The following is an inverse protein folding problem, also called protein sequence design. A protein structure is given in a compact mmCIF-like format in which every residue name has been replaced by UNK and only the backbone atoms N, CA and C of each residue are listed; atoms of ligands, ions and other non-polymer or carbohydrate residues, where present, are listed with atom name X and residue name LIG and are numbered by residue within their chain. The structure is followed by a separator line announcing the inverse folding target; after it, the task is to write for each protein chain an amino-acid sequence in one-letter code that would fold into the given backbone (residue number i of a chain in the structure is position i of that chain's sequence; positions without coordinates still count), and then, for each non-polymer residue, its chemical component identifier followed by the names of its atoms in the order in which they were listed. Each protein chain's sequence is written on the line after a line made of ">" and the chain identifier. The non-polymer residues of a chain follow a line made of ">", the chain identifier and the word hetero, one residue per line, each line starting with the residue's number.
data_IF_207599537451
#
_entry.id   IF_207599537451
#
_cell.length_a   1.000
_cell.length_b   1.000
_cell.length_c   1.000
_cell.angle_alpha   90.00
_cell.angle_beta   90.00
_cell.angle_gamma   90.00
#
_symmetry.space_group_name_H-M   'P 1'
#
loop_
_entity.id
_entity.type
_entity.pdbx_description
1 polymer ?
#
# COMPACT_ATOMS: atom_id res chain seq x y z
N UNK A 1 -14.17 60.25 23.96
CA UNK A 1 -13.42 59.27 23.55
C UNK A 1 -13.97 59.07 21.44
N UNK A 2 -13.47 59.27 20.64
CA UNK A 2 -13.51 58.65 19.37
C UNK A 2 -13.56 56.92 19.13
N UNK A 3 -15.01 57.21 18.81
CA UNK A 3 -15.18 55.35 18.20
C UNK A 3 -14.41 55.41 17.07
N UNK A 4 -12.82 54.35 16.87
CA UNK A 4 -12.38 54.28 15.70
C UNK A 4 -13.05 53.42 14.97
N UNK A 5 -13.74 53.85 13.96
CA UNK A 5 -14.20 53.28 12.98
C UNK A 5 -12.99 52.33 11.81
N UNK A 6 -12.72 51.04 12.35
CA UNK A 6 -11.90 50.44 10.97
C UNK A 6 -12.67 50.45 10.05
N UNK A 7 -11.93 50.86 8.58
CA UNK A 7 -12.61 50.80 7.62
C UNK A 7 -12.98 49.43 7.10
N UNK A 8 -13.84 49.00 6.22
CA UNK A 8 -14.41 47.99 5.94
C UNK A 8 -13.57 47.61 4.50
N UNK A 9 -12.60 47.72 3.98
CA UNK A 9 -11.56 47.21 2.92
C UNK A 9 -10.72 46.27 4.38
N UNK A 10 -10.60 46.64 5.83
CA UNK A 10 -9.81 45.73 5.85
C UNK A 10 -10.42 44.23 6.51
N UNK A 11 -11.65 44.56 7.13
CA UNK A 11 -12.42 43.58 7.34
C UNK A 11 -12.46 43.00 5.92
N UNK A 12 -12.71 43.01 4.54
CA UNK A 12 -12.71 42.37 3.13
C UNK A 12 -11.53 41.50 3.08
N UNK A 13 -10.28 42.41 3.28
CA UNK A 13 -9.30 41.62 3.01
C UNK A 13 -8.48 40.51 4.30
N UNK A 14 -8.74 40.59 5.27
CA UNK A 14 -8.69 39.60 6.12
C UNK A 14 -9.70 38.29 5.79
N UNK A 15 -11.29 38.38 5.57
CA UNK A 15 -11.72 37.31 4.83
C UNK A 15 -10.97 36.64 3.55
N UNK A 16 -10.49 37.61 2.61
CA UNK A 16 -10.47 36.66 1.91
C UNK A 16 -8.78 36.23 2.06
N UNK A 17 -7.83 37.20 2.54
CA UNK A 17 -6.85 35.92 3.27
C UNK A 17 -6.76 34.83 3.82
N UNK A 18 -7.88 34.26 5.03
CA UNK A 18 -8.50 33.63 5.49
C UNK A 18 -8.80 32.11 4.52
N UNK A 19 -10.03 32.42 3.56
CA UNK A 19 -10.34 31.61 2.05
C UNK A 19 -9.17 31.35 1.42
N UNK A 20 -8.16 32.15 1.27
CA UNK A 20 -6.83 31.51 0.27
C UNK A 20 -6.19 30.87 1.67
N UNK A 21 -5.73 30.98 2.92
CA UNK A 21 -4.98 30.72 4.02
C UNK A 21 -5.94 29.20 3.96
N UNK A 22 -7.15 29.05 4.41
CA UNK A 22 -8.04 27.64 4.15
C UNK A 22 -7.92 26.56 2.28
N UNK A 23 -8.16 27.22 1.62
CA UNK A 23 -7.45 27.00 -0.12
C UNK A 23 -5.85 26.33 0.24
N UNK A 24 -4.84 26.65 1.07
CA UNK A 24 -3.75 26.16 0.54
C UNK A 24 -3.30 25.19 1.81
N UNK A 25 -4.36 24.81 2.80
CA UNK A 25 -4.51 23.24 3.47
C UNK A 25 -4.56 22.45 1.63
N UNK A 26 -3.51 21.75 1.39
CA UNK A 26 -3.31 20.54 0.59
C UNK A 26 -4.34 19.85 1.11
N UNK A 27 -5.03 19.08 1.16
CA UNK A 27 -6.09 18.06 1.65
C UNK A 27 -5.14 16.65 1.28
N UNK A 28 -4.31 16.51 2.30
CA UNK A 28 -3.41 15.23 2.81
C UNK A 28 -5.26 14.25 2.81
N UNK A 29 -5.10 13.70 1.76
CA UNK A 29 -6.30 12.62 1.28
C UNK A 29 -6.12 11.79 2.68
N UNK A 30 -7.48 11.31 3.68
CA UNK A 30 -7.63 10.94 4.56
C UNK A 30 -6.74 9.35 4.50
N UNK A 31 -6.11 8.68 5.41
CA UNK A 31 -5.66 7.09 5.06
C UNK A 31 -6.73 6.58 4.84
N UNK A 32 -6.33 5.23 3.74
CA UNK A 32 -7.01 4.19 3.73
C UNK A 32 -7.75 3.71 4.94
N UNK A 33 -8.71 3.34 5.10
CA UNK A 33 -9.16 2.51 6.23
C UNK A 33 -9.16 1.41 5.64
N UNK A 34 -8.26 0.16 6.31
CA UNK A 34 -7.82 -1.10 5.56
C UNK A 34 -8.02 -1.94 6.50
N UNK A 35 -8.85 -3.21 5.94
CA UNK A 35 -9.02 -4.79 6.73
C UNK A 35 -8.31 -5.56 5.92
N UNK A 36 -6.94 -5.83 6.50
CA UNK A 36 -6.35 -7.17 5.63
C UNK A 36 -6.88 -8.71 5.87
N UNK A 37 -6.96 -9.23 5.00
CA UNK A 37 -7.18 -10.60 5.27
C UNK A 37 -6.31 -11.86 4.21
N UNK A 38 -5.90 -12.46 4.99
CA UNK A 38 -4.46 -13.39 4.33
C UNK A 38 -4.70 -14.85 4.85
N UNK A 39 -4.25 -15.70 3.83
CA UNK A 39 -4.07 -17.17 4.17
C UNK A 39 -2.61 -17.08 5.47
N UNK A 40 -1.91 -16.54 5.26
CA UNK A 40 -0.81 -16.14 6.20
C UNK A 40 0.32 -17.65 6.28
N UNK A 41 0.48 -18.46 5.32
CA UNK A 41 0.69 -20.09 5.76
C UNK A 41 1.59 -20.46 4.72
N UNK A 42 1.27 -20.69 3.81
CA UNK A 42 2.65 -21.62 2.15
C UNK A 42 2.89 -20.40 1.54
N UNK A 43 2.92 -19.50 1.15
CA UNK A 43 3.97 -18.70 0.30
C UNK A 43 4.47 -17.60 1.27
N UNK A 44 5.37 -17.26 0.63
CA UNK A 44 6.59 -16.26 1.47
C UNK A 44 5.77 -14.21 0.86
N UNK A 45 5.36 -14.31 -0.08
CA UNK A 45 4.53 -13.14 -0.47
C UNK A 45 3.47 -12.44 0.88
N UNK A 46 2.91 -13.33 1.45
CA UNK A 46 2.02 -12.45 3.01
C UNK A 46 3.00 -12.00 3.55
N UNK A 47 3.52 -12.54 4.45
CA UNK A 47 4.69 -11.54 4.91
C UNK A 47 5.52 -10.57 4.02
N UNK A 48 5.68 -10.21 2.73
CA UNK A 48 6.23 -9.62 1.79
C UNK A 48 5.13 -8.37 2.08
N UNK A 49 3.81 -8.53 1.39
CA UNK A 49 2.87 -8.15 1.35
C UNK A 49 2.09 -7.27 2.67
N UNK A 50 2.24 -7.94 3.90
CA UNK A 50 2.31 -7.29 5.13
C UNK A 50 3.10 -6.13 5.73
N UNK A 51 4.15 -6.41 5.55
CA UNK A 51 5.67 -5.35 5.55
C UNK A 51 5.80 -4.22 4.87
N UNK A 52 5.09 -4.63 3.87
CA UNK A 52 4.96 -3.56 2.53
C UNK A 52 3.64 -2.76 3.27
N UNK A 53 2.57 -3.12 3.74
CA UNK A 53 1.10 -2.57 4.19
C UNK A 53 1.92 -1.83 5.44
N UNK A 54 2.63 -2.58 6.47
CA UNK A 54 3.60 -1.46 7.27
C UNK A 54 4.08 0.07 6.81
N UNK A 55 4.76 -0.49 5.95
CA UNK A 55 5.83 0.83 5.66
C UNK A 55 4.78 1.64 4.84
N UNK A 56 3.31 1.81 4.12
CA UNK A 56 2.25 2.33 3.60
C UNK A 56 1.90 2.82 4.95
N UNK A 57 1.75 2.08 6.23
CA UNK A 57 1.36 2.92 7.18
C UNK A 57 2.13 3.99 7.63
N UNK A 58 3.31 3.63 7.67
CA UNK A 58 4.52 4.20 8.36
C UNK A 58 4.52 6.15 7.15
N UNK A 59 4.14 6.02 6.20
CA UNK A 59 4.10 7.09 5.44
C UNK A 59 2.27 7.77 5.39
N UNK A 60 1.75 7.11 6.13
CA UNK A 60 0.53 8.00 6.21
C UNK A 60 -0.31 7.69 5.34
N UNK A 61 -0.05 6.61 4.37
CA UNK A 61 -0.90 6.47 3.32
C UNK A 61 -2.32 5.21 3.59
N UNK A 62 -2.46 4.02 4.78
CA UNK A 62 -3.32 4.03 5.34
C UNK A 62 -3.25 3.51 6.72
N UNK A 63 -4.44 3.72 7.24
CA UNK A 63 -4.32 3.01 8.93
C UNK A 63 -5.14 1.66 8.45
N UNK A 64 -4.30 0.42 9.18
CA UNK A 64 -4.39 -0.90 9.08
C UNK A 64 -5.76 -1.21 10.52
N UNK A 65 -6.64 -1.44 10.12
CA UNK A 65 -7.62 -1.44 10.86
C UNK A 65 -7.57 -3.06 11.45
N UNK A 66 -7.60 -4.14 10.99
CA UNK A 66 -7.31 -4.98 11.15
C UNK A 66 -6.67 -6.20 10.40
N UNK A 67 -5.86 -7.06 11.01
CA UNK A 67 -5.11 -8.26 9.96
C UNK A 67 -5.53 -9.40 10.28
N UNK A 68 -6.25 -10.30 9.72
CA UNK A 68 -7.16 -11.31 9.64
C UNK A 68 -6.48 -12.98 9.11
N UNK A 69 -6.24 -14.00 9.65
CA UNK A 69 -6.32 -15.21 8.98
C UNK A 69 -7.54 -16.09 8.37
N UNK A 70 -7.64 -15.75 6.91
CA UNK A 70 -8.55 -16.91 6.52
C UNK A 70 -8.38 -18.57 6.67
N UNK A 71 -7.10 -18.85 6.96
CA UNK A 71 -6.68 -20.38 6.70
C UNK A 71 -6.61 -20.84 8.18
N UNK A 72 -6.61 -22.20 8.56
CA UNK A 72 -6.34 -22.76 9.48
C UNK A 72 -5.30 -23.19 10.02
N UNK A 73 -4.48 -22.67 10.57
CA UNK A 73 -3.04 -23.12 10.63
C UNK A 73 -2.50 -22.61 12.20
N UNK A 74 -2.36 -23.07 12.83
CA UNK A 74 -2.25 -22.36 14.94
C UNK A 74 -1.12 -21.15 14.83
N UNK A 75 -0.30 -21.20 14.11
CA UNK A 75 0.90 -20.20 14.00
C UNK A 75 0.65 -19.34 13.17
N UNK A 76 -0.43 -19.03 12.34
CA UNK A 76 -0.56 -17.79 11.66
C UNK A 76 -0.85 -16.41 11.87
N UNK A 77 -1.79 -17.05 13.05
CA UNK A 77 -2.28 -15.18 14.01
C UNK A 77 -1.04 -14.84 14.39
N UNK A 78 -0.39 -15.65 15.34
CA UNK A 78 0.72 -15.18 16.12
C UNK A 78 2.06 -15.18 15.10
N UNK A 79 2.02 -15.57 14.02
CA UNK A 79 3.40 -14.87 12.87
C UNK A 79 2.65 -13.58 12.02
N UNK A 80 1.40 -13.80 12.03
CA UNK A 80 1.38 -12.03 11.48
C UNK A 80 1.13 -10.87 12.82
N UNK A 81 0.61 -11.38 14.10
CA UNK A 81 1.27 -10.36 15.22
C UNK A 81 2.90 -10.29 15.03
N UNK A 82 3.57 -11.09 14.65
CA UNK A 82 5.04 -10.83 14.87
C UNK A 82 5.37 -9.98 14.16
N UNK A 83 4.86 -10.30 12.69
CA UNK A 83 4.94 -8.94 11.82
C UNK A 83 4.64 -7.10 12.29
N UNK A 84 2.96 -7.63 12.75
CA UNK A 84 2.70 -6.09 13.56
C UNK A 84 3.42 -5.95 14.49
N UNK A 85 3.88 -6.34 15.36
CA UNK A 85 4.90 -6.22 16.55
C UNK A 85 5.83 -5.67 16.33
N UNK A 86 6.84 -6.11 15.61
CA UNK A 86 7.96 -5.82 14.54
C UNK A 86 7.85 -4.16 14.11
N UNK A 87 6.74 -3.84 13.57
CA UNK A 87 6.56 -2.34 13.00
C UNK A 87 6.04 -1.44 14.11
N UNK A 88 6.08 -2.16 15.34
CA UNK A 88 4.99 -1.30 16.57
C UNK A 88 3.85 -1.11 16.52
N UNK A 89 3.14 -2.14 15.55
CA UNK A 89 1.58 -1.99 15.70
C UNK A 89 0.96 -3.15 16.31
N UNK A 90 1.73 -4.54 17.17
CA UNK A 90 1.10 -5.07 17.74
C UNK A 90 -0.27 -5.22 18.57
N UNK A 91 -0.88 -3.77 18.85
CA UNK A 91 -1.90 -3.54 18.73
C UNK A 91 -3.19 -3.75 17.88
N UNK A 92 -2.69 -3.52 16.21
CA UNK A 92 -3.80 -4.35 15.75
C UNK A 92 -4.85 -5.58 15.78
N UNK A 93 -5.83 -5.46 15.80
CA UNK A 93 -6.34 -6.67 16.07
C UNK A 93 -6.42 -8.03 15.19
N UNK A 94 -5.86 -9.23 16.03
CA UNK A 94 -5.74 -10.43 15.13
C UNK A 94 -6.73 -11.13 15.26
N UNK A 95 -7.47 -12.10 14.36
CA UNK A 95 -8.27 -13.01 14.52
C UNK A 95 -8.49 -14.12 13.47
N UNK A 96 -8.69 -15.22 13.61
CA UNK A 96 -8.65 -16.30 12.77
C UNK A 96 -10.02 -16.56 12.20
N UNK A 97 -9.99 -18.07 11.46
CA UNK A 97 -11.41 -18.35 10.74
C UNK A 97 -11.66 -19.46 11.77
N UNK A 98 -12.80 -19.66 12.61
CA UNK A 98 -13.05 -20.86 13.46
C UNK A 98 -13.64 -21.71 12.41
N UNK A 99 -14.01 -21.66 10.96
CA UNK A 99 -14.86 -22.40 9.94
C UNK A 99 -14.14 -23.74 9.94
N UNK A 100 -14.69 -24.96 10.28
CA UNK A 100 -14.05 -26.46 10.32
C UNK A 100 -13.38 -26.52 8.99
N UNK A 101 -14.20 -25.82 7.78
CA UNK A 101 -13.63 -26.89 6.39
C UNK A 101 -12.87 -25.52 5.70
N UNK A 102 -12.03 -24.46 6.50
CA UNK A 102 -11.30 -24.00 5.90
C UNK A 102 -10.14 -24.45 5.15
N UNK A 103 -9.25 -24.18 4.38
CA UNK A 103 -7.93 -24.64 4.34
C UNK A 103 -6.64 -24.63 5.35
N UNK A 104 -6.44 -25.61 5.51
CA UNK A 104 -5.38 -25.80 6.72
C UNK A 104 -3.89 -26.94 5.88
N UNK A 105 -3.53 -25.99 5.77
CA UNK A 105 -1.88 -26.35 5.31
C UNK A 105 -0.78 -25.91 5.99
N UNK A 106 0.41 -26.59 6.27
CA UNK A 106 1.32 -26.23 7.33
C UNK A 106 1.91 -25.24 6.74
N UNK A 107 2.52 -24.27 6.98
CA UNK A 107 3.59 -22.89 6.75
C UNK A 107 4.36 -22.93 7.75
N UNK A 108 5.77 -23.40 7.19
CA UNK A 108 6.99 -23.19 7.59
C UNK A 108 7.55 -22.19 8.18
N UNK A 109 7.51 -20.89 7.06
CA UNK A 109 7.78 -19.62 7.82
C UNK A 109 7.05 -19.03 9.10
N UNK A 110 5.29 -19.32 8.88
CA UNK A 110 4.36 -18.65 9.95
C UNK A 110 4.79 -19.35 10.97
N UNK A 111 4.89 -20.57 10.99
CA UNK A 111 5.57 -21.82 12.16
C UNK A 111 6.56 -21.07 12.56
N UNK A 112 7.94 -20.73 12.15
CA UNK A 112 9.09 -20.00 12.53
C UNK A 112 9.08 -19.14 13.15
N UNK A 113 8.00 -17.78 12.28
CA UNK A 113 7.93 -16.86 12.80
C UNK A 113 7.46 -16.55 14.19
N UNK A 114 6.23 -17.41 14.38
CA UNK A 114 5.58 -17.57 15.86
C UNK A 114 6.27 -18.00 17.05
N UNK A 115 7.29 -18.50 16.72
CA UNK A 115 7.98 -19.56 17.83
C UNK A 115 9.25 -18.67 18.23
N UNK A 116 9.60 -17.61 17.07
CA UNK A 116 11.17 -17.03 17.41
C UNK A 116 11.06 -15.51 17.45
N UNK A 117 9.97 -14.85 17.23
CA UNK A 117 9.28 -13.29 17.32
C UNK A 117 8.78 -12.95 18.11
N UNK A 118 8.60 -11.37 18.56
CA UNK A 118 7.85 -11.26 19.36
C UNK A 118 6.37 -10.72 18.95
N UNK A 119 5.53 -11.55 20.20
CA UNK A 119 3.95 -11.20 19.82
C UNK A 119 3.16 -11.46 21.05
N UNK A 120 1.81 -11.36 21.17
CA UNK A 120 1.30 -11.12 22.16
C UNK A 120 0.12 -11.98 21.79
N UNK A 121 -0.37 -12.62 20.20
CA UNK A 121 -1.70 -13.16 20.43
C UNK A 121 -1.45 -14.60 20.11
N UNK A 122 -2.21 -15.30 20.87
CA UNK A 122 -1.99 -17.11 21.23
C UNK A 122 -1.95 -18.02 20.17
N UNK A 123 -1.09 -19.01 20.42
CA UNK A 123 -1.26 -20.10 19.08
C UNK A 123 -2.44 -21.54 19.97
N UNK A 124 -3.18 -20.85 20.20
CA UNK A 124 -4.34 -21.73 20.52
C UNK A 124 -6.04 -21.42 20.02
N UNK A 125 -6.81 -21.69 20.66
CA UNK A 125 -8.24 -21.61 20.44
C UNK A 125 -9.01 -20.77 20.97
N UNK A 126 -8.34 -19.83 21.53
CA UNK A 126 -8.42 -18.22 22.18
C UNK A 126 -8.22 -17.61 21.22
N UNK A 127 -7.77 -17.45 20.35
CA UNK A 127 -7.66 -16.30 19.22
C UNK A 127 -8.94 -15.93 18.57
N UNK A 128 -9.33 -15.17 18.79
CA UNK A 128 -10.78 -14.44 18.23
C UNK A 128 -11.33 -14.68 16.87
N UNK A 129 -12.69 -15.36 16.61
CA UNK A 129 -13.18 -15.79 15.61
C UNK A 129 -13.28 -14.50 14.48
N UNK A 130 -13.04 -14.66 13.32
CA UNK A 130 -12.93 -13.58 11.97
C UNK A 130 -14.19 -13.29 12.20
N UNK A 131 -14.97 -13.86 12.04
CA UNK A 131 -16.70 -12.95 11.84
C UNK A 131 -17.22 -12.46 12.50
N UNK A 132 -16.67 -12.78 13.93
CA UNK A 132 -17.45 -11.81 14.99
C UNK A 132 -16.10 -10.27 15.20
N UNK A 133 -15.19 -10.67 14.78
CA UNK A 133 -14.12 -9.90 14.92
C UNK A 133 -14.28 -8.54 13.82
N UNK A 134 -14.68 -8.85 12.65
CA UNK A 134 -15.70 -8.47 10.85
C UNK A 134 -16.55 -7.22 11.43
N UNK A 135 -17.46 -7.85 12.17
CA UNK A 135 -18.98 -7.87 12.73
C UNK A 135 -18.50 -6.60 13.23
N UNK A 136 -17.75 -6.69 14.38
CA UNK A 136 -17.68 -5.72 16.14
C UNK A 136 -16.60 -4.31 14.70
N UNK A 137 -15.66 -4.67 14.28
CA UNK A 137 -14.88 -3.89 13.64
C UNK A 137 -15.79 -2.55 12.06
N UNK A 138 -16.27 -3.47 11.57
CA UNK A 138 -17.04 -2.63 10.60
C UNK A 138 -18.53 -2.04 11.45
N UNK A 139 -18.95 -2.67 12.26
CA UNK A 139 -20.29 -2.00 13.16
C UNK A 139 -19.56 -0.35 13.72
N UNK A 140 -18.29 -0.47 14.13
CA UNK A 140 -17.39 0.42 14.56
C UNK A 140 -17.14 2.00 13.55
N UNK A 141 -17.16 1.31 12.38
CA UNK A 141 -16.82 2.07 11.46
C UNK A 141 -18.08 3.37 10.73
N UNK A 142 -17.10 4.39 9.95
CA UNK A 142 -18.22 4.90 9.26
C UNK A 142 -18.86 4.39 8.10
N UNK A 143 -20.03 4.78 7.21
CA UNK A 143 -20.25 4.48 6.39
C UNK A 143 -19.07 4.14 5.29
N UNK A 144 -19.35 3.66 4.13
CA UNK A 144 -18.78 3.84 3.23
C UNK A 144 -17.56 4.04 3.10
N UNK A 145 -16.52 3.82 4.30
CA UNK A 145 -15.00 4.20 4.95
C UNK A 145 -14.04 3.11 4.69
N UNK A 146 -14.68 1.88 5.01
CA UNK A 146 -13.61 0.48 4.89
C UNK A 146 -12.97 -0.02 4.01
N UNK A 147 -11.79 0.01 3.10
CA UNK A 147 -11.43 -1.19 2.19
C UNK A 147 -11.17 -2.56 2.86
N UNK A 148 -11.63 -3.51 2.24
CA UNK A 148 -10.92 -5.31 2.13
C UNK A 148 -10.22 -5.39 0.91
N UNK A 149 -9.24 -5.78 1.83
CA UNK A 149 -7.90 -6.70 1.07
C UNK A 149 -7.82 -7.96 1.34
N UNK A 150 -8.24 -8.69 0.46
CA UNK A 150 -8.41 -10.23 0.53
C UNK A 150 -6.74 -11.14 -0.24
N UNK A 151 -5.94 -11.22 0.29
CA UNK A 151 -5.15 -12.00 -0.38
C UNK A 151 -4.90 -13.34 -0.02
N UNK A 152 -5.70 -14.06 0.90
CA UNK A 152 -5.31 -15.53 0.93
C UNK A 152 -7.17 -15.85 0.59
N UNK A 153 -7.95 -16.81 1.29
CA UNK A 153 -8.65 -17.70 0.71
C UNK A 153 -10.22 -16.46 1.21
N UNK A 154 -11.25 -16.86 0.74
CA UNK A 154 -12.66 -15.99 0.40
C UNK A 154 -13.31 -16.40 1.61
N UNK A 155 -12.60 -17.45 2.38
CA UNK A 155 -13.45 -18.15 3.72
C UNK A 155 -14.12 -17.42 4.94
N UNK A 156 -13.30 -16.41 5.47
CA UNK A 156 -14.01 -15.17 6.46
C UNK A 156 -15.02 -14.55 5.60
N UNK A 157 -15.12 -13.90 4.17
CA UNK A 157 -16.04 -13.24 3.40
C UNK A 157 -17.20 -14.04 2.97
N UNK A 158 -16.93 -14.96 2.89
CA UNK A 158 -18.40 -16.40 2.48
C UNK A 158 -18.87 -15.87 4.09
N UNK A 159 -18.44 -16.78 4.96
CA UNK A 159 -18.95 -16.38 6.56
C UNK A 159 -19.30 -15.58 7.22
N UNK A 160 -19.18 -13.83 6.47
CA UNK A 160 -19.55 -12.64 6.98
C UNK A 160 -20.77 -12.40 6.54
N UNK A 161 -20.20 -12.61 4.94
CA UNK A 161 -21.67 -12.49 4.16
C UNK A 161 -23.24 -13.39 4.75
N UNK A 162 -22.63 -14.86 5.01
CA UNK A 162 -23.77 -15.59 5.82
C UNK A 162 -24.29 -15.07 7.35
N UNK A 163 -23.69 -14.89 7.64
CA UNK A 163 -23.85 -13.83 9.28
C UNK A 163 -24.89 -13.34 9.19
N UNK A 164 -25.93 -13.45 10.89
CA UNK A 164 -26.73 -12.55 10.86
C UNK A 164 -26.68 -11.58 11.88
N UNK A 165 -27.74 -10.89 12.25
CA UNK A 165 -27.64 -9.38 13.19
C UNK A 165 -26.78 -10.43 14.45
N UNK A 166 -26.21 -9.37 15.30
CA UNK A 166 -25.21 -9.87 16.53
C UNK A 166 -25.66 -8.72 17.61
N UNK A 167 -24.53 -9.08 18.69
CA UNK A 167 -24.39 -7.77 19.64
C UNK A 167 -23.61 -6.25 19.48
N UNK A 168 -22.89 -6.75 18.12
CA UNK A 168 -22.11 -5.94 17.34
C UNK A 168 -23.34 -4.60 16.61
N UNK A 169 -24.00 -5.56 15.65
CA UNK A 169 -24.94 -4.71 14.63
C UNK A 169 -26.05 -5.25 14.40
N UNK A 170 -27.12 -4.79 14.58
CA UNK A 170 -28.60 -5.13 14.09
C UNK A 170 -29.04 -5.53 12.86
N UNK A 171 -27.56 -4.95 11.56
CA UNK A 171 -27.84 -5.78 10.61
C UNK A 171 -26.80 -6.83 10.28
N UNK A 172 -27.64 -7.67 9.22
CA UNK A 172 -26.56 -8.97 8.80
C UNK A 172 -25.68 -8.66 8.05
N UNK A 173 -24.82 -9.51 7.72
CA UNK A 173 -23.32 -9.64 6.66
C UNK A 173 -23.28 -9.10 5.68
N UNK A 174 -24.68 -9.30 4.90
CA UNK A 174 -24.84 -8.42 3.66
C UNK A 174 -25.03 -6.94 4.15
N UNK A 175 -25.83 -6.30 4.59
CA UNK A 175 -26.23 -5.54 4.85
C UNK A 175 -25.30 -4.16 5.80
N UNK A 176 -24.41 -5.13 6.63
CA UNK A 176 -23.18 -4.39 7.42
C UNK A 176 -22.13 -4.25 6.48
N UNK A 177 -21.93 -5.26 5.16
CA UNK A 177 -20.70 -4.67 4.40
C UNK A 177 -21.47 -3.82 3.50
N UNK A 178 -22.70 -3.86 3.12
CA UNK A 178 -23.01 -3.08 2.36
C UNK A 178 -23.01 -1.26 3.00
N UNK A 179 -23.42 -1.00 4.04
CA UNK A 179 -23.10 -0.10 5.13
C UNK A 179 -21.71 0.07 4.78
N UNK A 180 -20.52 -0.35 5.11
CA UNK A 180 -19.86 -0.08 5.71
C UNK A 180 -18.26 0.30 5.02
N UNK A 181 -18.34 -1.12 3.24
CA UNK A 181 -17.15 -1.20 2.78
C UNK A 181 -17.21 -0.58 1.33
N UNK A 182 -16.02 0.09 1.44
CA UNK A 182 -16.42 1.06 -0.20
C UNK A 182 -16.02 -0.37 -1.19
N UNK A 183 -15.12 -1.01 -1.19
CA UNK A 183 -14.42 -2.15 -1.98
C UNK A 183 -14.22 -2.89 -1.29
N UNK A 184 -13.72 -3.90 -2.04
CA UNK A 184 -13.23 -5.30 -2.25
C UNK A 184 -12.11 -5.68 -2.88
N UNK A 185 -10.84 -5.40 -2.81
CA UNK A 185 -9.68 -5.80 -3.25
C UNK A 185 -9.15 -7.31 -3.27
N UNK A 186 -9.50 -8.24 -4.37
CA UNK A 186 -9.80 -9.61 -4.72
C UNK A 186 -8.31 -10.11 -4.90
N UNK A 187 -7.23 -10.50 -4.17
CA UNK A 187 -6.42 -11.30 -4.82
C UNK A 187 -6.59 -12.40 -5.48
N UNK A 188 -6.72 -12.82 -6.53
CA UNK A 188 -7.78 -13.71 -7.30
C UNK A 188 -7.76 -13.71 -9.05
N UNK A 189 -8.15 -15.12 -9.58
CA UNK A 189 -8.22 -15.30 -11.24
C UNK A 189 -7.22 -14.95 -11.75
N UNK A 190 -7.49 -15.28 -13.29
CA UNK A 190 -6.54 -15.24 -14.10
C UNK A 190 -6.73 -15.27 -15.08
N UNK A 191 -7.13 -14.11 -15.58
CA UNK A 191 -8.52 -12.66 -16.55
C UNK A 191 -7.28 -13.06 -18.22
N UNK A 192 -5.93 -12.68 -18.48
CA UNK A 192 -5.42 -13.01 -19.43
C UNK A 192 -5.07 -15.16 -20.05
N UNK A 193 -5.00 -15.31 -19.41
CA UNK A 193 -5.18 -16.94 -19.77
C UNK A 193 -6.35 -17.92 -19.60
N UNK A 194 -7.15 -17.57 -20.59
CA UNK A 194 -8.71 -18.28 -20.76
C UNK A 194 -8.50 -19.66 -20.73
N UNK A 195 -7.76 -19.88 -20.82
CA UNK A 195 -7.53 -22.04 -20.92
C UNK A 195 -7.42 -22.51 -19.59
N UNK A 196 -6.61 -21.45 -18.71
CA UNK A 196 -6.14 -22.01 -17.56
C UNK A 196 -6.71 -20.94 -16.79
N UNK A 197 -7.75 -20.49 -16.53
CA UNK A 197 -8.45 -19.56 -15.36
C UNK A 197 -8.77 -19.70 -14.20
N UNK A 198 -8.90 -21.05 -14.11
CA UNK A 198 -9.02 -21.69 -12.69
C UNK A 198 -7.44 -22.15 -11.95
N UNK A 199 -6.38 -21.51 -12.31
CA UNK A 199 -5.05 -21.84 -11.66
C UNK A 199 -4.66 -20.74 -10.60
N UNK A 200 -5.58 -19.81 -10.31
CA UNK A 200 -5.71 -19.48 -8.70
C UNK A 200 -5.70 -19.82 -7.49
N UNK A 201 -4.66 -20.03 -6.84
CA UNK A 201 -4.95 -21.15 -5.77
C UNK A 201 -5.86 -20.27 -4.05
N UNK A 202 -5.70 -19.25 -4.29
CA UNK A 202 -6.98 -18.13 -3.23
C UNK A 202 -8.18 -18.85 -4.03
N UNK A 203 -8.70 -18.98 -5.71
CA UNK A 203 -9.86 -19.64 -5.46
C UNK A 203 -10.22 -21.04 -5.45
N UNK A 204 -9.08 -21.76 -6.31
CA UNK A 204 -9.64 -23.49 -6.13
C UNK A 204 -8.84 -23.66 -5.05
N UNK A 205 -8.50 -23.81 -3.95
CA UNK A 205 -8.25 -24.47 -2.68
C UNK A 205 -9.59 -24.43 -1.58
N UNK A 206 -10.20 -23.33 -1.90
CA UNK A 206 -11.59 -22.95 -1.32
C UNK A 206 -12.64 -22.42 -2.54
N UNK A 207 -12.62 -23.59 -3.35
CA UNK A 207 -13.74 -22.55 -4.48
C UNK A 207 -14.90 -22.46 -3.98
N UNK A 208 -15.88 -23.25 -3.10
CA UNK A 208 -17.11 -22.91 -2.69
C UNK A 208 -17.16 -21.75 -1.63
N UNK A 209 -15.89 -20.95 -1.07
CA UNK A 209 -15.77 -19.80 -0.86
C UNK A 209 -15.60 -18.91 -1.49
N UNK A 210 -14.99 -18.74 -2.73
CA UNK A 210 -14.21 -17.94 -3.55
C UNK A 210 -15.66 -17.70 -4.29
N UNK A 211 -16.05 -18.64 -5.02
CA UNK A 211 -17.34 -18.88 -5.98
C UNK A 211 -18.42 -17.67 -5.02
N UNK A 212 -18.82 -18.10 -3.59
CA UNK A 212 -19.54 -17.96 -3.02
C UNK A 212 -19.87 -16.40 -2.41
N UNK A 213 -18.50 -15.74 -2.28
CA UNK A 213 -18.12 -14.53 -2.22
C UNK A 213 -18.23 -13.87 -3.30
N UNK A 214 -17.58 -13.89 -4.40
CA UNK A 214 -17.76 -13.53 -5.52
C UNK A 214 -19.18 -13.31 -6.04
N UNK A 215 -20.02 -14.10 -5.72
CA UNK A 215 -21.21 -13.94 -6.69
C UNK A 215 -21.90 -13.43 -5.56
N UNK A 216 -22.14 -13.35 -4.19
CA UNK A 216 -23.02 -12.47 -3.51
C UNK A 216 -22.42 -11.26 -3.02
N UNK A 217 -20.79 -10.77 -3.09
CA UNK A 217 -20.82 -9.71 -2.68
C UNK A 217 -21.40 -8.12 -2.97
N UNK A 218 -21.93 -7.24 -2.40
CA UNK A 218 -22.69 -6.10 -2.69
C UNK A 218 -22.16 -5.27 -3.27
N UNK A 219 -20.87 -4.65 -2.43
CA UNK A 219 -20.05 -3.36 -2.92
C UNK A 219 -19.36 -3.08 -4.22
N UNK A 220 -18.05 -2.52 -4.60
CA UNK A 220 -16.77 -2.88 -5.97
C UNK A 220 -16.34 -4.10 -5.36
N UNK A 221 -16.41 -4.38 -6.61
CA UNK A 221 -14.93 -5.33 -6.32
C UNK A 221 -13.75 -5.29 -7.31
N UNK A 222 -12.61 -5.18 -7.16
CA UNK A 222 -11.59 -5.16 -7.89
C UNK A 222 -10.52 -6.45 -7.65
N UNK A 223 -10.11 -6.94 -8.82
CA UNK A 223 -9.70 -8.02 -9.23
C UNK A 223 -7.76 -8.29 -9.01
N UNK A 224 -7.59 -8.31 -8.29
CA UNK A 224 -5.61 -8.95 -9.12
C UNK A 224 -5.18 -10.00 -9.41
N UNK A 225 -5.56 -10.27 -10.57
CA UNK A 225 -5.11 -11.29 -11.17
C UNK A 225 -3.48 -11.96 -11.41
N UNK A 226 -3.62 -13.59 -11.49
CA UNK A 226 -2.17 -14.45 -11.64
C UNK A 226 -1.46 -13.35 -12.71
N UNK A 227 -1.79 -13.05 -13.73
CA UNK A 227 -1.17 -12.02 -15.03
C UNK A 227 -0.62 -10.67 -14.50
N UNK A 228 -1.01 -10.33 -13.04
CA UNK A 228 0.15 -9.26 -12.38
C UNK A 228 0.57 -9.76 -11.39
N UNK A 229 0.76 -10.32 -10.21
CA UNK A 229 1.19 -11.15 -9.64
C UNK A 229 2.61 -11.12 -9.75
N UNK A 230 2.35 -12.43 -10.51
CA UNK A 230 3.00 -13.69 -11.06
C UNK A 230 4.20 -13.01 -12.16
N UNK A 231 4.11 -12.37 -12.85
CA UNK A 231 5.22 -11.45 -13.33
C UNK A 231 5.50 -10.76 -13.05
N UNK A 232 5.88 -10.33 -11.47
CA UNK A 232 6.30 -8.91 -10.76
C UNK A 232 7.20 -10.04 -10.05
N UNK A 233 8.14 -9.36 -9.55
CA UNK A 233 9.54 -10.11 -8.65
C UNK A 233 9.79 -9.13 -7.76
N UNK A 234 10.08 -9.50 -6.78
CA UNK A 234 10.68 -9.06 -5.24
C UNK A 234 10.87 -9.81 -4.29
N UNK A 235 11.71 -9.68 -3.00
CA UNK A 235 12.41 -10.17 -2.35
C UNK A 235 13.68 -9.97 -1.87
N UNK A 236 14.31 -10.33 -2.75
CA UNK A 236 16.09 -10.41 -2.82
C UNK A 236 16.38 -9.75 -1.62
N UNK A 237 16.51 -7.96 -1.84
CA UNK A 237 17.19 -7.25 -0.56
C UNK A 237 16.23 -7.55 0.84
N UNK A 238 15.47 -8.27 0.70
CA UNK A 238 15.13 -8.79 2.42
C UNK A 238 16.72 -9.03 2.82
N UNK A 239 17.50 -9.61 2.33
CA UNK A 239 19.23 -10.12 2.93
C UNK A 239 19.33 -9.18 3.59
N UNK A 240 19.50 -8.17 3.04
CA UNK A 240 20.44 -6.35 3.45
C UNK A 240 19.53 -6.13 4.77
N UNK A 241 18.01 -6.54 5.24
CA UNK A 241 17.70 -6.17 6.27
C UNK A 241 17.99 -6.85 7.22
N UNK A 242 18.04 -6.41 8.78
CA UNK A 242 18.00 -7.35 9.98
C UNK A 242 17.58 -8.18 10.07
N UNK A 243 18.33 -9.69 10.57
CA UNK A 243 17.53 -10.95 11.04
C UNK A 243 16.32 -11.04 12.05
N UNK A 244 16.53 -9.70 12.98
CA UNK A 244 15.45 -9.30 13.95
C UNK A 244 13.99 -8.98 12.68
N UNK A 245 14.32 -8.86 11.51
CA UNK A 245 12.90 -8.58 11.23
C UNK A 245 12.40 -9.75 10.27
N UNK A 246 10.99 -10.02 11.09
CA UNK A 246 10.38 -11.04 10.99
C UNK A 246 10.31 -11.20 9.17
N UNK A 247 9.85 -10.42 8.28
CA UNK A 247 9.93 -10.29 6.68
C UNK A 247 10.98 -10.89 6.31
N UNK A 248 12.09 -10.46 6.47
CA UNK A 248 13.33 -11.74 5.90
C UNK A 248 13.59 -12.92 6.73
N UNK A 249 13.35 -13.14 8.05
CA UNK A 249 13.10 -14.22 8.19
C UNK A 249 11.90 -15.04 7.77
N UNK A 250 11.11 -14.44 6.95
CA UNK A 250 10.17 -15.74 6.49
C UNK A 250 10.68 -15.71 5.50
N UNK A 251 10.81 -14.75 4.21
CA UNK A 251 11.25 -15.33 3.41
C UNK A 251 13.25 -16.24 3.37
N UNK A 252 13.76 -16.15 4.27
CA UNK A 252 14.86 -16.78 4.85
C UNK A 252 14.14 -18.19 4.85
N UNK A 253 13.38 -18.51 5.89
CA UNK A 253 12.77 -19.70 6.13
C UNK A 253 12.17 -20.43 4.56
N UNK A 254 11.21 -20.02 4.23
CA UNK A 254 10.72 -20.17 2.44
C UNK A 254 11.58 -21.31 1.66
N UNK A 255 12.65 -20.23 1.64
CA UNK A 255 14.13 -20.47 0.39
C UNK A 255 14.70 -21.62 0.96
N UNK A 256 14.91 -21.92 2.72
CA UNK A 256 15.67 -22.46 3.29
C UNK A 256 16.94 -22.19 3.34
N UNK A 257 17.58 -20.93 3.42
CA UNK A 257 18.31 -20.04 3.21
C UNK A 257 18.28 -18.36 3.16
N UNK A 258 18.32 -17.75 2.19
CA UNK A 258 19.15 -16.38 1.96
C UNK A 258 17.75 -16.42 1.41
N UNK A 259 16.85 -15.09 1.77
CA UNK A 259 15.73 -14.14 1.02
C UNK A 259 16.37 -14.12 -0.56
N UNK A 260 15.21 -14.34 -1.43
CA UNK A 260 14.89 -14.32 -2.90
C UNK A 260 13.91 -13.69 -3.56
N UNK A 261 14.41 -13.42 -4.36
CA UNK A 261 12.55 -12.32 -5.64
C UNK A 261 11.41 -14.21 -5.23
N UNK A 262 10.29 -13.62 -4.84
CA UNK A 262 9.33 -14.68 -4.53
C UNK A 262 7.97 -13.54 -6.14
N UNK A 263 7.57 -14.05 -6.20
CA UNK A 263 6.04 -13.42 -6.82
C UNK A 263 5.21 -12.28 -6.36
N UNK A 264 4.96 -11.47 -6.73
CA UNK A 264 4.17 -10.38 -5.95
C UNK A 264 2.59 -10.43 -5.72
N UNK A 265 1.98 -11.64 -6.15
CA UNK A 265 0.75 -11.72 -6.41
C UNK A 265 -0.04 -10.87 -4.79
N UNK A 266 0.27 -11.35 -3.45
CA UNK A 266 -0.05 -10.57 -2.83
C UNK A 266 0.10 -8.67 -2.53
N UNK A 267 1.76 -8.58 -2.70
CA UNK A 267 2.59 -7.14 -2.63
C UNK A 267 1.28 -6.35 -3.73
N UNK A 268 1.20 -6.76 -5.27
CA UNK A 268 0.47 -6.14 -5.50
C UNK A 268 -0.90 -5.66 -5.09
N UNK A 269 -1.59 -6.81 -5.04
CA UNK A 269 -3.04 -6.77 -4.75
C UNK A 269 -3.38 -5.53 -2.84
N UNK A 270 -1.84 -5.81 -2.22
CA UNK A 270 -2.23 -4.72 -1.31
C UNK A 270 -1.45 -3.04 -1.40
N UNK A 271 -1.24 -3.57 -2.48
CA UNK A 271 -0.37 -1.84 -3.19
C UNK A 271 -1.50 -0.97 -3.66
N UNK A 272 -2.22 -1.71 -4.40
CA UNK A 272 -3.89 -1.31 -5.15
C UNK A 272 -4.56 -1.17 -4.02
N UNK A 273 -5.01 -1.75 -3.12
CA UNK A 273 -5.78 -1.26 -2.05
C UNK A 273 -5.51 -0.14 -1.47
N UNK A 274 -4.26 0.32 -1.29
CA UNK A 274 -3.53 1.79 -0.44
C UNK A 274 -3.73 2.66 -1.26
N UNK A 275 -3.10 2.89 -3.06
CA UNK A 275 -2.85 3.40 -3.31
C UNK A 275 -3.93 3.54 -4.42
N UNK A 276 -4.32 2.90 -4.87
CA UNK A 276 -5.55 2.62 -6.06
C UNK A 276 -5.19 3.42 -7.25
N UNK A 277 -5.61 4.33 -7.70
CA UNK A 277 -5.76 5.10 -8.89
C UNK A 277 -5.09 6.30 -8.83
N UNK A 278 -4.64 6.86 -7.61
CA UNK A 278 -4.50 8.28 -6.95
C UNK A 278 -3.57 8.85 -7.88
N UNK A 279 -3.52 10.13 -7.72
CA UNK A 279 -2.84 10.89 -8.32
C UNK A 279 -1.41 10.12 -8.98
N UNK A 280 -0.69 9.21 -8.14
CA UNK A 280 0.89 9.00 -7.96
C UNK A 280 0.86 7.37 -8.91
N UNK A 281 -0.67 6.74 -7.90
CA UNK A 281 -0.64 5.76 -8.59
C UNK A 281 -1.16 5.07 -9.73
N UNK A 282 -1.87 5.89 -10.50
CA UNK A 282 -2.48 6.37 -11.94
C UNK A 282 -1.28 5.50 -12.63
N UNK A 283 -0.40 5.25 -12.57
CA UNK A 283 0.89 4.87 -13.21
C UNK A 283 1.03 3.64 -13.12
N UNK A 284 1.08 2.68 -12.33
CA UNK A 284 1.05 1.12 -12.18
C UNK A 284 0.20 0.57 -12.77
N UNK A 285 -1.42 0.45 -12.78
CA UNK A 285 -2.38 -0.12 -13.26
C UNK A 285 -3.38 0.56 -13.58
N UNK A 286 -3.65 0.32 -15.09
CA UNK A 286 -5.13 0.54 -15.49
C UNK A 286 -6.07 -0.51 -14.81
N UNK A 287 -7.55 -0.27 -14.99
CA UNK A 287 -8.81 -1.04 -14.61
C UNK A 287 -9.40 -1.42 -16.10
N UNK A 288 -9.69 -2.63 -15.95
CA UNK A 288 -10.18 -2.81 -17.17
C UNK A 288 -11.87 -3.10 -16.61
N UNK A 289 -12.80 -2.20 -16.27
CA UNK A 289 -14.37 -2.62 -16.10
C UNK A 289 -15.28 -3.61 -17.35
N UNK A 290 -15.68 -4.27 -15.95
CA UNK A 290 -16.59 -5.19 -16.84
C UNK A 290 -17.32 -6.55 -15.74
N UNK A 291 -17.60 -7.15 -16.42
CA UNK A 291 -18.41 -8.80 -15.36
C UNK A 291 -17.67 -9.75 -15.53
N UNK A 292 -17.48 -10.60 -13.97
CA UNK A 292 -17.01 -11.77 -13.97
C UNK A 292 -18.36 -12.79 -13.93
N UNK A 293 -18.61 -13.98 -14.39
CA UNK A 293 -19.50 -15.17 -14.57
C UNK A 293 -18.43 -15.91 -13.80
N UNK A 294 -18.31 -16.57 -12.79
CA UNK A 294 -17.34 -17.12 -12.04
C UNK A 294 -18.55 -19.03 -12.21
N UNK A 295 -18.28 -19.95 -12.25
CA UNK A 295 -18.57 -20.93 -12.01
C UNK A 295 -18.38 -21.83 -10.80
N UNK A 296 -19.27 -23.02 -11.08
CA UNK A 296 -19.03 -23.75 -9.66
C UNK A 296 -17.57 -24.29 -9.39
N UNK A 297 -16.77 -24.21 -10.23
CA UNK A 297 -15.17 -24.83 -10.19
C UNK A 297 -14.42 -23.82 -10.46
N UNK A 298 -15.41 -22.79 -9.78
CA UNK A 298 -13.70 -21.77 -10.30
C UNK A 298 -13.59 -20.97 -11.36
N UNK A 299 -13.82 -21.79 -12.51
CA UNK A 299 -13.21 -21.25 -13.93
C UNK A 299 -14.21 -20.18 -14.02
N UNK A 300 -13.91 -19.06 -14.92
CA UNK A 300 -15.06 -17.89 -15.10
C UNK A 300 -15.30 -17.73 -16.71
N UNK A 301 -15.84 -16.10 -17.00
CA UNK A 301 -15.68 -15.64 -18.04
C UNK A 301 -15.67 -14.37 -17.60
N UNK A 302 -15.02 -13.23 -18.45
CA UNK A 302 -14.65 -12.00 -17.68
C UNK A 302 -15.33 -11.12 -19.14
N UNK A 303 -16.20 -10.59 -19.07
CA UNK A 303 -16.88 -9.51 -19.69
C UNK A 303 -16.81 -8.27 -20.09
N UNK A 304 -15.66 -7.55 -20.79
CA UNK A 304 -15.18 -6.49 -20.65
C UNK A 304 -16.27 -5.43 -21.61
N UNK A 305 -16.90 -4.03 -20.09
CA UNK A 305 -17.32 -3.02 -20.71
C UNK A 305 -19.02 -3.90 -19.96
N UNK A 306 -18.77 -5.08 -19.95
CA UNK A 306 -20.63 -5.57 -19.10
C UNK A 306 -20.84 -4.69 -17.88
N UNK A 307 -21.97 -4.28 -17.32
CA UNK A 307 -22.37 -3.48 -16.48
C UNK A 307 -23.41 -4.16 -15.49
N UNK A 308 -23.64 -4.43 -13.79
CA UNK A 308 -24.12 -5.39 -13.33
C UNK A 308 -24.67 -4.65 -12.10
N UNK A 309 -25.17 -5.52 -10.98
CA UNK A 309 -25.63 -5.17 -9.62
C UNK A 309 -24.80 -4.92 -8.86
N UNK A 310 -23.31 -4.57 -9.10
CA UNK A 310 -21.97 -3.82 -8.66
C UNK A 310 -21.04 -3.23 -9.55
N UNK A 311 -20.32 -2.61 -9.17
CA UNK A 311 -18.97 -1.96 -9.73
C UNK A 311 -17.95 -3.25 -9.79
N UNK A 312 -17.27 -3.98 -11.36
CA UNK A 312 -16.15 -4.73 -10.89
C UNK A 312 -15.16 -4.48 -12.12
N UNK A 313 -14.25 -4.69 -11.66
CA UNK A 313 -13.03 -4.16 -12.36
C UNK A 313 -12.16 -5.35 -12.07
N UNK A 314 -11.15 -5.66 -13.35
CA UNK A 314 -9.49 -6.27 -12.85
C UNK A 314 -8.98 -5.38 -12.94
N UNK A 315 -7.21 -5.74 -12.61
CA UNK A 315 -6.39 -4.86 -12.56
C UNK A 315 -5.39 -5.21 -13.78
N UNK A 316 -4.83 -4.26 -14.70
CA UNK A 316 -4.29 -4.16 -16.09
C UNK A 316 -2.75 -3.77 -15.97
N UNK A 317 -2.14 -4.11 -16.42
CA UNK A 317 -0.51 -4.01 -16.51
C UNK A 317 0.21 -3.17 -17.75
N UNK A 318 0.91 -2.52 -17.38
CA UNK A 318 2.08 -2.10 -18.72
C UNK A 318 2.27 -3.26 -19.58
N UNK A 319 2.17 -4.50 -19.37
CA UNK A 319 2.55 -5.62 -20.47
C UNK A 319 1.45 -5.80 -21.11
N UNK A 320 0.17 -5.85 -20.75
CA UNK A 320 -1.30 -5.89 -21.61
C UNK A 320 -1.16 -4.24 -22.25
N UNK A 321 -1.33 -3.54 -21.38
CA UNK A 321 -1.38 -1.74 -21.90
C UNK A 321 -0.05 -1.23 -21.88
N UNK A 322 0.61 -1.67 -23.01
CA UNK A 322 1.62 -0.52 -22.94
C UNK A 322 1.46 1.15 -23.73
N UNK A 323 0.47 1.14 -24.28
CA UNK A 323 -0.38 2.43 -24.73
C UNK A 323 -0.47 3.48 -24.27
N UNK A 324 -0.62 3.00 -22.90
CA UNK A 324 -1.50 4.53 -21.85
C UNK A 324 -0.24 4.37 -20.93
N UNK A 325 1.13 4.38 -20.97
CA UNK A 325 2.29 5.20 -20.35
C UNK A 325 2.26 4.69 -18.90
N UNK A 326 1.88 3.26 -18.23
CA UNK A 326 2.26 2.85 -17.02
C UNK A 326 3.78 2.51 -17.05
N UNK A 327 3.61 2.35 -16.03
CA UNK A 327 5.06 1.83 -15.43
C UNK A 327 5.35 0.18 -15.91
N UNK A 328 6.80 0.34 -15.71
CA UNK A 328 6.74 -0.64 -16.45
C UNK A 328 6.77 -2.31 -15.10
N UNK A 329 6.61 -3.30 -15.18
CA UNK A 329 6.89 -4.47 -14.12
C UNK A 329 8.19 -3.88 -13.26
N UNK A 330 8.88 -3.88 -13.78
CA UNK A 330 10.25 -3.45 -12.89
C UNK A 330 10.16 -2.75 -12.39
N UNK A 331 9.89 -1.50 -12.84
CA UNK A 331 9.40 -0.07 -11.82
C UNK A 331 8.60 -0.36 -11.09
N UNK A 332 7.62 -0.88 -10.91
CA UNK A 332 6.62 -1.67 -9.90
C UNK A 332 7.23 -2.53 -8.93
N UNK A 333 8.10 -3.68 -9.24
CA UNK A 333 8.57 -4.13 -8.46
C UNK A 333 9.55 -3.38 -7.83
N UNK A 334 10.52 -2.65 -8.07
CA UNK A 334 11.33 -1.69 -7.23
C UNK A 334 10.51 -1.18 -6.37
N UNK A 335 9.21 -0.82 -6.51
CA UNK A 335 8.27 0.48 -5.89
C UNK A 335 8.25 -0.94 -4.27
N UNK A 336 8.08 -1.78 -5.26
CA UNK A 336 7.54 -3.17 -4.14
C UNK A 336 8.63 -3.53 -3.38
N UNK A 337 10.00 -3.84 -3.79
CA UNK A 337 10.94 -3.83 -3.08
C UNK A 337 11.40 -2.82 -2.09
N UNK A 338 11.13 -1.83 -2.54
CA UNK A 338 11.54 -0.55 -1.32
C UNK A 338 10.42 -0.71 -0.34
N UNK A 339 9.35 -0.39 -0.71
CA UNK A 339 8.50 -0.54 0.61
C UNK A 339 8.32 -2.25 1.69
N UNK A 340 9.16 -3.28 1.34
CA UNK A 340 9.36 -4.05 1.57
C UNK A 340 10.25 -4.48 2.49
N UNK A 341 11.67 -3.65 2.25
CA UNK A 341 12.88 -3.66 2.99
C UNK A 341 12.34 -2.41 3.72
N UNK A 342 11.75 -1.44 3.82
CA UNK A 342 11.49 0.15 4.79
C UNK A 342 11.31 -0.42 6.07
N UNK A 343 12.37 -0.22 6.92
CA UNK A 343 12.25 -0.53 8.23
C UNK A 343 11.53 0.26 9.37
N UNK A 344 10.24 -0.32 10.38
CA UNK A 344 9.66 0.67 11.28
C UNK A 344 10.47 2.05 11.32
N UNK A 345 9.32 2.81 11.22
CA UNK A 345 9.13 4.23 11.97
C UNK A 345 9.67 4.23 13.37
N UNK A 346 10.79 5.15 13.48
CA UNK A 346 11.14 4.78 14.87
C UNK A 346 12.55 3.97 15.24
N UNK A 347 12.89 2.83 14.40
CA UNK A 347 13.71 2.05 15.00
C UNK A 347 15.12 2.13 14.03
N UNK A 348 15.21 3.67 13.74
CA UNK A 348 16.20 3.74 12.98
C UNK A 348 16.56 5.88 13.34
N UNK A 349 17.13 6.26 14.40
CA UNK A 349 17.66 7.25 14.87
C UNK A 349 18.47 8.01 13.95
N UNK A 350 19.01 7.40 13.03
CA UNK A 350 20.53 8.15 12.73
C UNK A 350 19.77 9.01 11.08
N UNK A 351 19.94 10.20 11.70
CA UNK A 351 19.41 11.13 10.03
C UNK A 351 20.40 11.25 9.08
N UNK A 352 20.61 10.78 8.17
CA UNK A 352 21.35 10.87 6.68
C UNK A 352 22.38 11.98 6.53
N UNK A 353 23.68 11.70 6.52
CA UNK A 353 24.61 12.91 6.28
C UNK A 353 23.70 14.03 5.35
N UNK A 354 24.25 15.15 5.38
CA UNK A 354 24.18 16.17 4.50
C UNK A 354 24.27 15.79 2.84
N UNK A 355 23.34 16.30 2.09
CA UNK A 355 24.03 16.65 0.91
C UNK A 355 25.35 17.22 0.32
N UNK A 356 26.54 16.81 -0.24
CA UNK A 356 27.26 17.93 -0.83
C UNK A 356 27.65 18.02 -1.92
N UNK A 357 28.63 18.91 -2.29
CA UNK A 357 29.19 19.75 -3.08
C UNK A 357 27.99 19.42 -4.73
N UNK A 358 26.80 20.25 -4.39
CA UNK A 358 25.71 20.31 -5.56
C UNK A 358 26.48 21.28 -6.89
N UNK A 359 26.18 20.74 -7.76
CA UNK A 359 26.28 21.91 -8.98
C UNK A 359 24.97 21.86 -9.89
N UNK A 360 24.94 23.10 -9.71
CA UNK A 360 23.02 23.54 -10.39
C UNK A 360 23.44 23.98 -12.12
N UNK A 361 23.67 22.80 -12.86
CA UNK A 361 23.49 23.82 -13.91
C UNK A 361 21.89 24.15 -14.89
N UNK A 362 22.11 25.49 -15.32
CA UNK A 362 20.80 25.93 -15.94
C UNK A 362 21.23 25.57 -17.52
N UNK A 363 20.54 24.90 -18.42
CA UNK A 363 20.74 24.44 -19.85
C UNK A 363 20.02 25.81 -20.61
N UNK A 364 21.56 26.46 -21.05
CA UNK A 364 21.35 27.69 -22.28
C UNK A 364 20.51 27.29 -23.42
N UNK A 365 20.06 26.07 -23.86
CA UNK A 365 19.68 25.67 -25.05
C UNK A 365 17.94 25.20 -24.64
N UNK A 366 18.03 24.83 -23.55
CA UNK A 366 16.73 24.42 -22.94
C UNK A 366 16.38 25.45 -21.76
N UNK A 367 15.09 25.94 -22.20
CA UNK A 367 14.80 27.95 -21.26
C UNK A 367 14.19 27.12 -19.99
N UNK A 368 15.09 28.18 -18.78
CA UNK A 368 14.55 27.34 -17.72
C UNK A 368 14.22 26.21 -16.68
N UNK A 369 15.05 25.14 -18.06
CA UNK A 369 15.83 23.83 -17.33
C UNK A 369 16.98 24.07 -16.45
N UNK A 370 16.80 23.68 -15.00
CA UNK A 370 17.30 23.33 -14.24
C UNK A 370 17.98 22.01 -13.42
N UNK A 371 19.25 21.70 -13.75
CA UNK A 371 19.63 20.24 -13.61
C UNK A 371 20.68 20.41 -12.62
N UNK A 372 20.03 20.23 -10.86
CA UNK A 372 20.76 20.08 -9.73
C UNK A 372 21.48 18.18 -10.18
N UNK A 373 22.67 18.31 -9.64
CA UNK A 373 23.72 17.09 -9.27
C UNK A 373 24.32 16.98 -7.81
N UNK A 374 24.31 15.78 -6.96
CA UNK A 374 25.14 16.29 -6.27
C UNK A 374 25.53 14.99 -5.69
N UNK A 375 26.60 15.05 -4.51
CA UNK A 375 27.38 13.47 -3.91
C UNK A 375 26.28 12.33 -2.89
N UNK A 376 26.21 11.47 -3.26
CA UNK A 376 25.59 10.82 -2.81
C UNK A 376 25.52 10.63 -1.05
N UNK A 377 24.58 10.59 -0.42
CA UNK A 377 24.82 10.90 1.46
C UNK A 377 24.58 9.26 1.85
N UNK A 378 25.01 9.17 2.66
CA UNK A 378 25.33 8.12 3.50
C UNK A 378 24.30 8.41 4.81
N UNK A 379 23.86 6.84 5.02
CA UNK A 379 23.88 6.74 6.97
C UNK A 379 24.27 6.04 7.68
N UNK A 380 24.93 6.09 9.18
CA UNK A 380 25.95 5.08 9.32
C UNK A 380 25.26 4.37 10.20
N UNK A 381 23.86 4.19 10.43
CA UNK A 381 22.92 3.36 10.99
C UNK A 381 23.14 1.93 10.12
N UNK A 382 23.86 0.56 10.39
CA UNK A 382 24.06 -0.52 9.47
C UNK A 382 23.11 -1.11 8.86
N UNK A 383 21.58 -1.10 9.53
CA UNK A 383 20.33 -1.08 9.44
C UNK A 383 19.90 0.17 8.42
N UNK A 384 20.33 0.87 7.98
CA UNK A 384 19.52 2.47 7.05
C UNK A 384 19.99 2.34 6.03
N UNK A 385 19.46 3.57 5.03
CA UNK A 385 20.52 4.02 4.17
C UNK A 385 19.48 4.78 3.67
N UNK A 386 20.39 5.50 2.17
CA UNK A 386 19.37 7.27 1.84
C UNK A 386 18.45 6.12 0.95
N UNK A 387 17.24 6.55 1.41
CA UNK A 387 15.49 6.08 0.45
C UNK A 387 15.43 7.20 -0.98
N UNK A 388 15.99 8.56 -0.61
CA UNK A 388 15.62 9.25 -1.70
C UNK A 388 16.23 10.48 -1.18
N UNK A 389 15.79 11.29 -1.66
CA UNK A 389 16.20 13.17 -1.38
C UNK A 389 14.81 13.79 -1.46
N UNK A 390 14.24 15.11 -0.73
CA UNK A 390 13.38 15.86 -0.91
C UNK A 390 13.95 17.13 -1.45
N UNK A 391 13.76 17.25 -2.63
CA UNK A 391 13.93 18.36 -3.05
C UNK A 391 12.81 20.14 -3.19
N UNK A 392 13.16 20.94 -2.72
CA UNK A 392 11.85 22.29 -2.17
C UNK A 392 12.53 23.18 -2.96
N UNK A 393 11.82 24.28 -3.77
CA UNK A 393 12.25 25.25 -4.35
C UNK A 393 11.79 26.25 -3.53
N UNK A 394 12.44 27.33 -3.38
CA UNK A 394 12.02 28.83 -1.87
C UNK A 394 11.06 27.94 -0.81
N UNK A 395 11.14 26.79 -0.54
CA UNK A 395 10.41 26.34 0.63
C UNK A 395 9.61 25.38 0.09
N UNK A 396 8.88 25.36 -0.57
CA UNK A 396 7.89 24.52 -1.72
C UNK A 396 8.35 23.18 -2.53
N UNK A 397 8.12 22.13 -1.86
CA UNK A 397 8.22 20.34 -2.18
C UNK A 397 7.86 20.50 -4.44
N UNK A 398 9.29 20.80 -4.63
CA UNK A 398 9.09 20.22 -5.81
C UNK A 398 9.37 18.94 -6.93
N UNK A 399 9.74 17.77 -5.87
CA UNK A 399 10.04 16.74 -5.97
C UNK A 399 10.51 16.54 -4.94
N UNK A 400 10.21 14.53 -5.63
CA UNK A 400 11.59 13.69 -4.96
C UNK A 400 12.26 13.17 -5.62
N UNK A 401 14.06 12.65 -5.20
CA UNK A 401 14.61 11.88 -5.87
C UNK A 401 15.14 10.98 -5.41
N UNK A 402 14.86 9.64 -6.28
CA UNK A 402 15.63 8.34 -5.90
C UNK A 402 17.50 8.49 -5.91
N UNK A 403 18.00 9.11 -6.78
CA UNK A 403 19.46 9.16 -6.37
C UNK A 403 19.61 10.58 -6.88
N UNK A 404 20.57 10.84 -6.68
CA UNK A 404 21.87 12.53 -6.60
C UNK A 404 21.81 13.64 -7.26
N UNK A 405 20.93 13.38 -7.84
CA UNK A 405 19.70 14.12 -9.50
C UNK A 405 18.64 14.39 -9.54
N UNK A 406 18.23 16.02 -9.97
CA UNK A 406 16.95 16.13 -9.81
C UNK A 406 16.85 17.22 -11.13
N UNK A 407 15.81 17.21 -11.98
CA UNK A 407 15.78 17.96 -12.86
C UNK A 407 14.01 18.48 -12.81
N UNK A 408 14.22 19.99 -12.59
CA UNK A 408 13.32 20.83 -13.14
C UNK A 408 13.24 22.35 -13.63
N UNK A 409 11.95 22.71 -14.02
CA UNK A 409 11.65 23.65 -14.77
C UNK A 409 10.85 24.81 -13.85
N UNK A 410 11.80 26.16 -13.82
CA UNK A 410 10.78 27.68 -14.08
C UNK A 410 10.36 28.21 -14.83
N UNK A 411 9.32 29.09 -14.52
CA UNK A 411 8.55 29.71 -15.50
C UNK A 411 9.01 31.07 -15.77
N UNK A 412 9.70 31.41 -14.60
CA UNK A 412 10.48 33.32 -14.71
C UNK A 412 11.70 33.05 -14.24
N UNK A 413 12.66 34.37 -15.33
CA UNK A 413 13.91 34.73 -14.74
C UNK A 413 14.12 35.26 -13.36
N UNK A 414 15.02 34.80 -12.61
CA UNK A 414 15.51 35.74 -10.99
C UNK A 414 16.47 34.46 -10.17
N UNK A 415 16.33 34.68 -8.91
CA UNK A 415 17.15 33.42 -8.11
C UNK A 415 16.17 33.06 -7.66
N UNK A 416 16.71 31.44 -7.73
CA UNK A 416 15.93 30.30 -6.77
C UNK A 416 16.74 29.79 -5.69
N UNK A 417 16.18 29.61 -4.67
CA UNK A 417 17.39 29.02 -3.54
C UNK A 417 16.34 27.33 -3.43
N UNK A 418 17.45 26.13 -4.22
CA UNK A 418 16.72 25.39 -3.62
C UNK A 418 17.44 24.46 -2.18
N UNK A 419 16.43 23.53 -1.62
CA UNK A 419 16.69 22.98 -0.39
C UNK A 419 16.72 21.68 -0.68
N UNK A 420 17.71 20.88 -0.67
CA UNK A 420 17.98 19.07 -1.00
C UNK A 420 18.11 18.30 0.63
N UNK A 421 17.39 17.23 1.15
CA UNK A 421 17.32 16.74 2.23
C UNK A 421 17.38 15.25 1.97
N UNK A 422 18.06 14.63 1.54
CA UNK A 422 18.33 13.17 1.92
C UNK A 422 16.99 12.78 3.32
N UNK A 423 16.22 11.76 3.18
CA UNK A 423 15.90 10.82 4.05
C UNK A 423 16.21 9.75 4.02
N UNK A 424 15.76 8.72 5.22
CA UNK A 424 15.77 7.42 5.40
C UNK A 424 14.49 6.47 5.00
N UNK A 425 14.55 5.37 4.89
CA UNK A 425 13.24 4.46 5.01
C UNK A 425 12.34 4.78 5.46
N UNK A 426 12.74 5.31 6.78
CA UNK A 426 12.26 5.04 7.81
C UNK A 426 11.27 7.23 8.19
N UNK A 427 11.58 8.13 6.99
CA UNK A 427 11.39 9.20 6.61
C UNK A 427 11.69 10.19 7.85
N UNK A 428 13.42 9.97 8.02
CA UNK A 428 14.28 10.52 9.10
C UNK A 428 15.12 11.70 8.29
N UNK A 429 14.09 13.09 8.10
CA UNK A 429 15.42 13.63 7.11
C UNK A 429 16.57 14.28 7.57
N UNK A 430 17.43 14.15 6.67
CA UNK A 430 19.15 14.71 6.75
C UNK A 430 18.68 16.12 7.44
N UNK A 431 20.11 16.55 7.70
CA UNK A 431 20.54 17.88 7.16
C UNK A 431 20.09 18.60 6.19
N UNK A 432 19.65 19.47 5.87
CA UNK A 432 19.51 20.58 4.13
C UNK A 432 20.90 20.94 4.01
N UNK A 433 21.16 20.83 2.45
CA UNK A 433 21.82 21.35 1.45
C UNK A 433 21.30 22.94 0.79
N UNK A 434 21.15 24.23 1.01
CA UNK A 434 21.33 24.91 0.24
C UNK A 434 21.40 25.34 -0.91
N UNK A 435 21.02 25.13 -1.77
CA UNK A 435 21.99 25.62 -3.58
C UNK A 435 20.97 26.96 -4.25
N UNK A 436 21.51 27.76 -3.85
CA UNK A 436 21.26 29.09 -4.87
C UNK A 436 21.79 29.03 -5.95
N UNK A 437 20.65 29.16 -7.03
CA UNK A 437 20.66 28.81 -8.81
C UNK A 437 20.39 30.48 -9.39
N UNK A 438 20.91 30.78 -10.24
CA UNK A 438 20.55 32.26 -11.04
C UNK A 438 20.04 31.69 -12.20
N UNK A 439 19.11 32.06 -12.76
CA UNK A 439 18.21 32.05 -13.93
C UNK A 439 18.14 32.96 -14.87
N UNK A 440 19.09 33.56 -15.47
CA UNK A 440 19.20 34.46 -16.55
C UNK A 440 18.23 34.29 -17.94
N UNK A 441 17.63 33.45 -18.39
CA UNK A 441 16.19 33.28 -19.20
C UNK A 441 15.32 32.24 -19.42
N UNK A 442 13.97 32.67 -19.57
CA UNK A 442 12.97 31.49 -19.40
C UNK A 442 12.50 31.25 -20.94
N UNK A 443 11.50 30.58 -21.13
CA UNK A 443 10.36 30.84 -22.19
C UNK A 443 10.05 31.45 -22.23
N UNK A 444 9.74 32.29 -23.26
CA UNK A 444 8.80 33.63 -23.24
C UNK A 444 7.27 32.69 -23.81
N UNK A 445 6.62 32.82 -22.78
CA UNK A 445 4.93 32.22 -23.00
C UNK A 445 4.60 33.03 -24.52
N UNK A 446 4.19 32.14 -25.94
CA UNK A 446 3.77 32.47 -26.92
C UNK A 446 2.44 33.55 -26.68
#
# INVERSE_FOLDING_TARGET
>A
MPKRNLPMSTFRSFILLAILLAMTLNTLSSPVKLIWDTDFMSDCDDPGALGMLHALADNGEVEILATFSSGRFAYSPAAIDAVNTYYGRGHIPVATTKDPTAVSIAGSYAQHLAQNFPHDTPMDSSVPDAVDAYRELLAGQADHSVVIVTVGYATNLKNLLASGPDRHSPLDGTNLITAKVVKWVNMGGNFEDYENNDTNVNWTRDKVSAVTAIRNWPTEIVFNGREIGHLMRAGARLSQTPATNPVHAAYKQFFGGTAKDQHCADPSATLYAVRGLGPDARKYWALDFGRIQINDDATFVWSSGATGPRTESRMVSARTRPDIGLMTLDEVDEIVEYLMIQAPLGALPDAPSAPSTCTAETNATVRGLITLTWAPCTVAHPASWVAGYEVRRDGALVGKALGPRFVDTVAATGDYVYRIQAYTPSGVLGEALEVPVHVERVAEMP
#
